data_IF_573492854555
#
_entry.id   IF_573492854555
#
_cell.length_a   1.000
_cell.length_b   1.000
_cell.length_c   1.000
_cell.angle_alpha   90.00
_cell.angle_beta   90.00
_cell.angle_gamma   90.00
#
_symmetry.space_group_name_H-M   'P 1'
#
loop_
_entity.id
_entity.type
_entity.pdbx_description
1 polymer ?
#
# COMPACT_ATOMS: atom_id res chain seq x y z
N UNK A 1 -8.54 8.55 8.53
CA UNK A 1 -8.51 7.36 7.39
C UNK A 1 -8.16 6.24 8.39
N UNK A 2 -8.80 4.95 7.61
CA UNK A 2 -8.75 3.71 8.47
C UNK A 2 -8.70 2.37 7.26
N UNK A 3 -7.73 1.84 8.13
CA UNK A 3 -7.66 0.50 6.79
C UNK A 3 -9.21 -0.72 7.45
N UNK A 4 -9.94 -0.82 6.55
CA UNK A 4 -10.81 -1.88 6.74
C UNK A 4 -10.61 -3.42 6.06
N UNK A 5 -11.88 -4.34 6.69
CA UNK A 5 -11.89 -5.70 5.63
C UNK A 5 -13.01 -4.56 4.62
N UNK A 6 -13.08 -5.54 3.76
CA UNK A 6 -14.19 -4.57 2.56
C UNK A 6 -15.55 -5.11 3.17
N UNK A 7 -15.81 -5.98 3.58
CA UNK A 7 -17.16 -6.41 4.61
C UNK A 7 -17.53 -5.19 5.37
N UNK A 8 -16.57 -4.51 6.05
CA UNK A 8 -16.66 -3.70 6.92
C UNK A 8 -17.32 -2.59 6.48
N UNK A 9 -17.18 -2.20 5.23
CA UNK A 9 -17.62 -1.08 4.39
C UNK A 9 -19.44 -0.83 4.51
N UNK A 10 -19.93 -0.14 5.53
CA UNK A 10 -21.45 -0.60 4.61
C UNK A 10 -21.80 0.95 4.56
N UNK A 11 -22.46 1.36 3.97
CA UNK A 11 -22.73 2.81 3.39
C UNK A 11 -24.22 2.69 3.98
N UNK A 12 -25.02 3.62 4.13
CA UNK A 12 -26.20 3.95 4.24
C UNK A 12 -26.45 3.87 2.71
N UNK A 13 -28.40 3.04 2.80
CA UNK A 13 -28.98 2.76 0.97
C UNK A 13 -28.80 4.04 0.66
N UNK A 14 -28.56 4.52 -0.74
CA UNK A 14 -28.95 5.75 -1.61
C UNK A 14 -28.79 5.33 -2.85
N UNK A 15 -28.81 5.95 -4.34
CA UNK A 15 -28.46 6.17 -5.56
C UNK A 15 -27.65 5.64 -5.94
N UNK A 16 -26.84 4.79 -6.08
CA UNK A 16 -25.70 4.33 -6.93
C UNK A 16 -25.50 4.68 -8.48
N UNK A 17 -24.21 5.36 -8.09
CA UNK A 17 -24.07 6.44 -9.37
C UNK A 17 -22.48 5.69 -10.07
N UNK A 18 -22.37 5.08 -11.28
CA UNK A 18 -21.38 5.08 -11.91
C UNK A 18 -20.05 6.04 -12.87
N UNK A 19 -18.98 6.37 -13.04
CA UNK A 19 -18.55 7.25 -13.79
C UNK A 19 -17.76 6.23 -14.95
N UNK A 20 -17.84 6.24 -16.03
CA UNK A 20 -17.03 5.05 -17.27
C UNK A 20 -16.51 6.09 -18.37
N UNK A 21 -15.84 5.88 -18.66
CA UNK A 21 -15.28 6.32 -19.86
C UNK A 21 -16.44 6.49 -21.18
N UNK A 22 -16.35 7.93 -21.76
CA UNK A 22 -17.10 7.51 -23.01
C UNK A 22 -16.82 7.21 -24.04
N UNK A 23 -17.82 6.50 -25.04
CA UNK A 23 -17.43 5.84 -26.38
C UNK A 23 -16.23 6.42 -27.16
N UNK A 24 -16.17 7.23 -27.27
CA UNK A 24 -15.19 8.29 -27.73
C UNK A 24 -13.93 8.30 -27.21
N UNK A 25 -13.84 8.08 -25.87
CA UNK A 25 -12.73 7.84 -24.88
C UNK A 25 -11.56 6.54 -25.02
N UNK A 26 -13.24 5.48 -25.43
CA UNK A 26 -12.70 3.83 -25.52
C UNK A 26 -12.00 3.63 -26.52
N UNK A 27 -12.66 3.74 -27.69
CA UNK A 27 -12.18 4.22 -28.78
C UNK A 27 -10.68 5.07 -28.96
N UNK A 28 -10.27 5.93 -28.59
CA UNK A 28 -9.14 6.45 -28.28
C UNK A 28 -8.11 5.51 -27.40
N UNK A 29 -8.68 4.61 -26.45
CA UNK A 29 -7.53 3.94 -25.75
C UNK A 29 -7.49 2.80 -26.77
N UNK A 30 -8.07 2.35 -27.71
CA UNK A 30 -7.99 1.03 -28.39
C UNK A 30 -7.20 1.31 -29.20
N UNK A 31 -7.30 2.82 -29.67
CA UNK A 31 -5.85 3.44 -31.13
C UNK A 31 -4.77 4.28 -30.43
N UNK A 32 -4.98 3.87 -29.11
CA UNK A 32 -3.45 4.69 -28.85
C UNK A 32 -2.19 3.77 -28.72
N UNK A 33 -0.92 4.43 -29.31
CA UNK A 33 0.20 3.69 -29.47
C UNK A 33 0.64 3.76 -28.23
N UNK A 34 1.57 2.27 -28.80
CA UNK A 34 2.48 1.63 -27.75
C UNK A 34 3.27 3.40 -26.75
N UNK A 35 3.32 3.15 -25.75
CA UNK A 35 4.71 3.71 -24.81
C UNK A 35 5.73 3.54 -25.62
N UNK A 36 7.02 4.03 -25.39
CA UNK A 36 8.50 3.80 -25.05
C UNK A 36 9.11 3.28 -23.71
N UNK A 37 8.37 3.43 -22.83
CA UNK A 37 8.48 3.36 -21.42
C UNK A 37 7.38 2.43 -20.86
N UNK A 38 8.13 1.35 -20.55
CA UNK A 38 7.12 0.06 -20.11
C UNK A 38 6.31 0.14 -18.82
N UNK A 39 6.24 -1.11 -17.89
CA UNK A 39 6.36 -0.79 -16.48
C UNK A 39 6.91 -0.42 -15.97
N UNK A 40 6.69 -0.60 -14.58
CA UNK A 40 7.92 -0.36 -13.56
C UNK A 40 7.73 -1.96 -13.08
N UNK A 41 9.05 -1.56 -12.36
CA UNK A 41 8.95 -3.41 -12.03
C UNK A 41 8.17 -4.24 -11.22
N UNK A 42 7.67 -2.80 -10.20
CA UNK A 42 6.37 -3.15 -9.03
C UNK A 42 5.35 -3.83 -10.31
N UNK A 43 5.06 -3.23 -11.63
CA UNK A 43 3.83 -3.28 -11.89
C UNK A 43 3.93 -4.52 -13.08
N UNK A 44 5.47 -4.66 -13.24
CA UNK A 44 5.65 -6.13 -14.34
C UNK A 44 5.04 -7.31 -13.59
N UNK A 45 5.64 -7.14 -11.95
CA UNK A 45 5.60 -8.13 -10.90
C UNK A 45 3.98 -8.52 -10.67
N UNK A 46 3.52 -7.42 -10.50
CA UNK A 46 1.80 -7.57 -10.43
C UNK A 46 1.24 -8.19 -11.59
N UNK A 47 1.37 -7.56 -12.78
CA UNK A 47 0.64 -7.87 -14.03
C UNK A 47 1.07 -9.36 -13.94
N UNK A 48 2.23 -10.00 -13.65
CA UNK A 48 2.60 -11.36 -14.30
C UNK A 48 1.84 -12.13 -12.86
N UNK A 49 1.55 -11.55 -12.00
CA UNK A 49 1.09 -12.27 -10.55
C UNK A 49 -0.40 -12.76 -11.19
N UNK A 50 -1.47 -11.30 -11.84
CA UNK A 50 -2.11 -11.35 -12.54
C UNK A 50 -2.50 -12.76 -13.41
N UNK A 51 -1.94 -12.26 -14.10
CA UNK A 51 -1.65 -13.30 -15.35
C UNK A 51 -1.90 -15.00 -14.53
N UNK A 52 -0.45 -15.36 -14.07
CA UNK A 52 -1.29 -16.64 -13.16
C UNK A 52 -2.42 -16.66 -12.41
N UNK A 53 -3.19 -15.84 -11.78
CA UNK A 53 -3.96 -15.65 -11.14
C UNK A 53 -5.39 -16.32 -12.06
N UNK A 54 -5.15 -15.49 -13.04
CA UNK A 54 -6.02 -15.50 -14.51
C UNK A 54 -6.05 -17.12 -14.81
N UNK A 55 -5.18 -16.79 -15.33
CA UNK A 55 -4.64 -18.77 -16.00
C UNK A 55 -5.30 -19.75 -15.16
N UNK A 56 -4.88 -19.70 -13.63
CA UNK A 56 -5.98 -20.68 -12.99
C UNK A 56 -7.07 -20.55 -12.47
N UNK A 57 -8.25 -19.83 -13.20
CA UNK A 57 -9.12 -19.49 -13.09
C UNK A 57 -9.91 -18.43 -12.19
N UNK A 58 -8.76 -17.94 -11.12
CA UNK A 58 -9.36 -16.98 -10.14
C UNK A 58 -9.49 -15.59 -10.37
N UNK A 59 -10.49 -15.00 -9.76
CA UNK A 59 -11.07 -14.02 -10.02
C UNK A 59 -9.78 -12.62 -9.48
N UNK A 60 -9.86 -11.84 -9.92
CA UNK A 60 -8.62 -10.33 -9.67
C UNK A 60 -9.06 -10.23 -8.98
N UNK A 61 -8.18 -9.85 -7.65
CA UNK A 61 -8.49 -9.58 -6.62
C UNK A 61 -7.19 -8.17 -6.22
N UNK A 62 -6.22 -8.15 -6.82
CA UNK A 62 -5.10 -7.32 -7.19
C UNK A 62 -5.57 -5.42 -7.18
N UNK A 63 -6.64 -5.31 -6.21
CA UNK A 63 -7.00 -3.94 -6.27
C UNK A 63 -7.29 -3.41 -4.78
N UNK A 64 -7.18 -1.84 -4.99
CA UNK A 64 -6.98 -1.06 -3.55
C UNK A 64 -8.42 -0.37 -3.53
N UNK A 65 -9.03 -0.07 -2.47
CA UNK A 65 -10.73 1.30 -2.64
C UNK A 65 -10.43 1.61 -1.77
N UNK A 66 -10.83 3.43 -2.09
CA UNK A 66 -10.93 3.88 -0.75
C UNK A 66 -11.83 5.03 -0.90
N UNK A 67 -12.83 4.79 0.28
CA UNK A 67 -14.20 5.53 0.06
C UNK A 67 -14.20 6.56 1.51
N UNK A 68 -14.68 7.83 1.41
CA UNK A 68 -15.01 8.51 1.96
C UNK A 68 -16.37 9.35 2.21
N UNK A 69 -17.31 9.60 2.91
CA UNK A 69 -18.53 10.34 3.38
C UNK A 69 -18.07 11.31 3.45
N UNK A 70 -19.28 12.81 2.91
CA UNK A 70 -19.03 13.79 2.17
C UNK A 70 -20.23 14.19 2.43
N UNK A 71 -20.47 15.51 3.41
CA UNK A 71 -22.00 15.57 4.18
C UNK A 71 -22.45 17.24 3.53
N UNK A 72 -22.62 16.55 1.57
CA UNK A 72 -22.91 17.48 0.88
C UNK A 72 -24.38 16.95 -0.14
N UNK A 73 -24.57 17.71 -1.22
CA UNK A 73 -25.49 17.10 -1.54
C UNK A 73 -24.84 16.89 -2.96
N UNK A 74 -24.82 15.58 -3.66
CA UNK A 74 -23.77 15.43 -5.05
C UNK A 74 -24.64 16.55 -6.46
N UNK A 75 -23.82 17.06 -6.69
CA UNK A 75 -23.85 17.43 -8.01
C UNK A 75 -23.06 16.85 -9.37
N UNK A 76 -23.95 16.21 -10.42
CA UNK A 76 -23.15 15.02 -10.93
C UNK A 76 -22.68 15.92 -12.18
N UNK A 77 -22.91 16.90 -12.61
CA UNK A 77 -21.93 17.54 -14.01
C UNK A 77 -20.61 17.95 -13.29
N UNK A 78 -20.78 18.87 -12.07
CA UNK A 78 -19.65 19.00 -11.63
C UNK A 78 -18.39 18.11 -11.18
N UNK A 79 -18.92 16.46 -10.15
CA UNK A 79 -18.22 15.74 -10.19
C UNK A 79 -17.91 14.84 -11.49
N UNK A 80 -18.66 14.73 -12.98
CA UNK A 80 -18.07 14.17 -13.79
C UNK A 80 -17.13 15.16 -14.47
N UNK A 81 -16.86 16.65 -14.39
CA UNK A 81 -15.82 17.58 -14.80
C UNK A 81 -14.73 17.29 -13.88
N UNK A 82 -14.79 17.18 -12.61
CA UNK A 82 -14.04 16.85 -11.85
C UNK A 82 -12.63 15.79 -12.03
N UNK A 83 -13.63 14.45 -12.07
CA UNK A 83 -13.18 13.46 -12.45
C UNK A 83 -12.52 13.28 -13.61
N UNK A 84 -13.19 13.44 -14.75
CA UNK A 84 -12.52 14.23 -16.22
C UNK A 84 -11.14 14.86 -16.15
N UNK A 85 -10.93 15.91 -15.23
CA UNK A 85 -9.85 16.73 -14.99
C UNK A 85 -8.79 15.41 -14.37
N UNK A 86 -9.05 14.81 -13.52
CA UNK A 86 -8.35 13.68 -12.57
C UNK A 86 -7.86 12.94 -13.39
N UNK A 87 -8.86 12.18 -14.19
CA UNK A 87 -8.14 11.27 -14.85
C UNK A 87 -7.26 12.00 -16.30
N UNK A 88 -6.98 13.06 -16.45
CA UNK A 88 -6.89 13.80 -17.59
C UNK A 88 -5.06 14.28 -17.15
N UNK A 89 -5.35 14.97 -16.00
CA UNK A 89 -4.14 15.39 -14.89
C UNK A 89 -3.16 14.23 -14.77
N UNK A 90 -3.65 13.31 -14.38
CA UNK A 90 -2.53 12.04 -14.34
C UNK A 90 -2.41 10.98 -15.58
N UNK A 91 -0.65 11.06 -15.73
CA UNK A 91 -0.44 10.29 -17.08
C UNK A 91 -0.91 8.37 -16.73
N UNK A 92 -0.30 8.28 -15.64
CA UNK A 92 -0.48 7.22 -14.69
C UNK A 92 -1.55 6.17 -14.90
N UNK A 93 -3.08 6.93 -14.57
CA UNK A 93 -4.25 6.78 -14.40
C UNK A 93 -4.42 7.02 -16.14
N UNK A 94 -4.22 7.28 -16.98
CA UNK A 94 -4.26 7.54 -18.57
C UNK A 94 -3.56 6.28 -19.41
N UNK A 95 -2.98 5.16 -18.28
CA UNK A 95 -2.18 4.58 -18.98
C UNK A 95 -3.00 2.89 -19.04
N UNK A 96 -2.79 1.62 -19.69
CA UNK A 96 -3.07 0.65 -19.64
C UNK A 96 -2.14 -0.92 -20.20
N UNK A 97 -2.05 -1.38 -19.99
CA UNK A 97 -1.55 -2.54 -20.42
C UNK A 97 -1.63 -3.35 -21.70
N UNK A 98 -1.09 -4.07 -22.42
CA UNK A 98 -1.71 -5.39 -23.04
C UNK A 98 -0.27 -5.90 -23.01
N UNK A 99 -0.58 -7.20 -23.68
CA UNK A 99 0.60 -8.25 -23.54
C UNK A 99 0.61 -8.66 -24.84
N UNK A 100 2.51 -8.46 -24.98
CA UNK A 100 3.01 -8.58 -26.27
C UNK A 100 3.45 -10.20 -26.63
N UNK A 101 3.16 -10.06 -27.61
CA UNK A 101 3.64 -11.79 -28.61
C UNK A 101 4.83 -12.60 -27.59
N UNK A 102 5.39 -11.68 -26.97
CA UNK A 102 6.51 -12.11 -26.23
C UNK A 102 6.43 -12.67 -24.82
N UNK A 103 4.88 -11.87 -24.32
CA UNK A 103 4.25 -12.18 -22.89
C UNK A 103 4.69 -11.09 -22.27
N UNK A 104 5.28 -10.32 -22.40
CA UNK A 104 5.97 -8.52 -21.81
C UNK A 104 4.53 -7.82 -22.05
N UNK A 105 3.80 -6.65 -21.02
CA UNK A 105 3.22 -6.05 -20.69
C UNK A 105 4.03 -5.03 -21.81
N UNK A 106 3.34 -4.10 -22.72
CA UNK A 106 3.23 -2.83 -23.30
C UNK A 106 2.20 -1.91 -22.37
N UNK A 107 2.79 -1.27 -22.32
CA UNK A 107 2.22 0.09 -22.13
C UNK A 107 1.86 1.19 -23.00
N UNK A 108 0.15 1.29 -23.02
CA UNK A 108 -0.23 2.25 -24.03
C UNK A 108 -1.27 3.56 -23.34
N UNK A 109 -0.88 4.87 -23.89
CA UNK A 109 -1.37 6.20 -22.76
C UNK A 109 -2.38 7.00 -23.66
N UNK A 110 -3.29 7.19 -23.47
CA UNK A 110 -4.13 7.87 -23.95
C UNK A 110 -3.92 9.72 -23.74
N UNK A 111 -4.24 10.22 -24.57
CA UNK A 111 -4.12 11.73 -24.71
C UNK A 111 -5.11 12.35 -23.48
N UNK A 112 -4.69 13.33 -22.77
CA UNK A 112 -5.40 13.57 -21.86
C UNK A 112 -6.89 14.66 -22.37
N UNK A 113 -6.77 15.39 -23.76
CA UNK A 113 -7.59 15.61 -24.57
C UNK A 113 -9.10 14.61 -24.72
N UNK A 114 -8.47 13.47 -24.95
CA UNK A 114 -9.49 12.58 -25.01
C UNK A 114 -10.49 11.61 -24.21
N UNK A 115 -9.90 11.97 -23.01
CA UNK A 115 -10.42 11.83 -21.36
C UNK A 115 -11.66 12.73 -21.18
N UNK A 116 -12.83 12.18 -21.60
CA UNK A 116 -14.16 12.06 -20.61
C UNK A 116 -15.13 11.02 -20.09
N UNK A 117 -15.99 11.82 -19.64
CA UNK A 117 -16.48 10.10 -18.53
C UNK A 117 -18.26 10.88 -18.58
N UNK A 118 -19.12 9.57 -18.59
CA UNK A 118 -20.69 9.60 -18.44
C UNK A 118 -20.49 9.11 -17.23
N UNK A 119 -21.63 9.65 -16.42
CA UNK A 119 -22.16 9.41 -15.04
C UNK A 119 -23.62 8.26 -16.08
N UNK A 120 -23.59 7.38 -15.13
CA UNK A 120 -24.94 6.12 -15.56
C UNK A 120 -25.23 5.73 -13.69
N UNK A 121 -26.89 5.92 -13.83
CA UNK A 121 -27.11 5.40 -12.34
C UNK A 121 -27.54 3.84 -12.59
N UNK A 122 -26.72 3.04 -11.22
CA UNK A 122 -26.71 1.73 -11.08
C UNK A 122 -28.01 1.20 -10.79
N UNK A 123 -28.58 -0.39 -11.25
CA UNK A 123 -29.62 -0.53 -10.97
C UNK A 123 -30.11 -1.13 -9.29
N UNK A 124 -28.52 -1.67 -8.77
CA UNK A 124 -28.19 -1.61 -7.85
C UNK A 124 -28.90 -1.30 -6.64
N UNK A 125 -29.15 -2.07 -5.67
CA UNK A 125 -29.58 -1.32 -4.23
C UNK A 125 -28.65 -1.53 -2.92
N UNK A 126 -27.45 -2.73 -3.20
CA UNK A 126 -26.32 -2.73 -2.40
C UNK A 126 -25.20 -2.16 -2.54
N UNK A 127 -24.75 -1.40 -2.44
CA UNK A 127 -23.69 -0.63 -2.69
C UNK A 127 -21.64 -1.49 -2.62
N UNK A 128 -22.31 -2.57 -1.24
CA UNK A 128 -21.19 -3.42 -1.33
C UNK A 128 -21.17 -4.56 -2.04
N UNK A 129 -22.28 -4.90 -2.71
CA UNK A 129 -22.37 -5.86 -3.83
C UNK A 129 -22.43 -5.52 -5.05
N UNK A 130 -22.59 -4.05 -5.06
CA UNK A 130 -22.07 -3.51 -6.62
C UNK A 130 -20.47 -3.67 -6.85
N UNK A 131 -19.92 -3.03 -5.91
CA UNK A 131 -18.48 -2.76 -5.67
C UNK A 131 -17.91 -4.59 -5.98
N UNK A 132 -18.05 -5.21 -5.44
CA UNK A 132 -17.27 -7.01 -5.30
C UNK A 132 -17.53 -7.16 -7.04
N UNK A 133 -18.87 -6.83 -7.81
CA UNK A 133 -18.99 -7.35 -9.00
C UNK A 133 -17.94 -6.38 -9.75
N UNK A 134 -18.08 -5.13 -9.91
CA UNK A 134 -17.80 -3.83 -10.28
C UNK A 134 -15.74 -3.94 -10.00
N UNK A 135 -15.09 -3.78 -9.07
CA UNK A 135 -13.73 -4.00 -8.90
C UNK A 135 -13.24 -4.97 -9.71
N UNK A 136 -13.37 -6.02 -9.17
CA UNK A 136 -12.85 -7.10 -9.88
C UNK A 136 -12.67 -7.37 -11.86
N UNK A 137 -13.70 -6.42 -12.20
CA UNK A 137 -13.99 -5.86 -13.96
C UNK A 137 -13.08 -4.76 -14.43
N UNK A 138 -13.21 -3.98 -13.74
CA UNK A 138 -12.87 -2.30 -14.20
C UNK A 138 -11.80 -1.60 -13.82
N UNK A 139 -11.16 -2.52 -12.28
CA UNK A 139 -9.86 -2.21 -11.46
C UNK A 139 -8.91 -2.85 -11.93
N UNK A 140 -8.62 -3.20 -12.80
CA UNK A 140 -7.80 -4.29 -13.50
C UNK A 140 -6.70 -3.72 -14.58
N UNK A 141 -5.40 -4.24 -14.50
CA UNK A 141 -4.29 -3.27 -15.19
C UNK A 141 -4.33 -3.59 -17.13
N UNK A 142 -5.26 -4.39 -17.59
CA UNK A 142 -5.48 -4.35 -18.89
C UNK A 142 -7.39 -3.81 -19.29
N UNK A 143 -7.75 -3.06 -18.39
CA UNK A 143 -8.60 -2.20 -18.81
C UNK A 143 -8.58 -0.78 -18.69
N UNK A 144 -8.90 0.22 -19.47
CA UNK A 144 -9.01 1.66 -19.34
C UNK A 144 -10.10 1.69 -18.43
N UNK A 145 -10.07 2.93 -17.86
CA UNK A 145 -8.60 3.41 -17.12
C UNK A 145 -8.19 2.52 -15.99
N UNK A 146 -8.58 1.13 -15.74
CA UNK A 146 -8.18 0.77 -14.59
C UNK A 146 -8.60 1.05 -13.25
N UNK A 147 -9.51 1.86 -13.23
CA UNK A 147 -9.62 1.98 -12.12
C UNK A 147 -11.49 2.30 -12.16
N UNK A 148 -12.11 2.18 -11.07
CA UNK A 148 -13.80 2.53 -11.14
C UNK A 148 -13.89 3.35 -10.06
N UNK A 149 -14.38 4.34 -10.59
CA UNK A 149 -15.45 5.63 -9.43
C UNK A 149 -16.48 5.76 -9.52
N UNK A 150 -17.29 6.06 -8.16
CA UNK A 150 -18.53 5.80 -8.32
C UNK A 150 -19.09 6.76 -6.71
N UNK A 151 -20.69 7.02 -6.94
CA UNK A 151 -20.79 7.31 -5.40
C UNK A 151 -22.13 6.59 -5.18
N UNK A 152 -22.87 6.59 -3.82
CA UNK A 152 -23.89 6.38 -3.02
C UNK A 152 -24.33 7.81 -2.89
N UNK A 153 -25.37 8.28 -3.79
CA UNK A 153 -26.13 9.46 -3.49
C UNK A 153 -27.41 9.70 -3.13
N UNK A 154 -27.79 10.23 -2.13
CA UNK A 154 -28.68 10.59 -0.94
C UNK A 154 -28.80 12.38 -0.90
N UNK A 155 -29.92 12.67 -0.46
CA UNK A 155 -30.08 14.27 -0.13
C UNK A 155 -29.24 14.72 1.06
N UNK A 156 -28.49 15.27 0.38
CA UNK A 156 -27.84 16.37 2.12
C UNK A 156 -26.10 15.42 1.75
N UNK A 157 -25.95 14.51 1.47
CA UNK A 157 -24.79 13.70 1.25
C UNK A 157 -24.51 12.68 0.17
N UNK A 158 -23.55 12.07 0.30
CA UNK A 158 -23.18 10.97 -0.61
C UNK A 158 -21.66 10.37 0.07
N UNK A 159 -21.35 9.19 -0.40
CA UNK A 159 -20.52 8.45 -0.18
C UNK A 159 -19.55 8.32 -1.61
N UNK A 160 -18.46 8.99 -1.73
CA UNK A 160 -17.35 8.71 -2.84
C UNK A 160 -16.61 7.45 -2.83
N UNK A 161 -16.45 6.81 -3.83
CA UNK A 161 -15.62 5.72 -3.33
C UNK A 161 -14.52 5.51 -5.02
N UNK A 162 -13.37 5.51 -4.74
CA UNK A 162 -12.47 4.94 -5.88
C UNK A 162 -11.08 4.22 -5.57
N UNK A 163 -11.52 2.65 -6.64
CA UNK A 163 -10.99 1.31 -6.62
C UNK A 163 -10.24 1.70 -8.27
N UNK A 164 -8.76 1.09 -7.65
CA UNK A 164 -7.87 1.31 -8.79
C UNK A 164 -6.91 -0.61 -8.58
N UNK A 165 -6.42 -0.35 -9.94
CA UNK A 165 -5.59 -1.99 -9.77
C UNK A 165 -4.42 -1.37 -9.33
N UNK A 166 -3.71 -2.34 -8.72
CA UNK A 166 -2.51 -1.77 -8.34
C UNK A 166 -1.52 -1.74 -8.81
N UNK A 167 -0.88 -1.98 -10.41
CA UNK A 167 -0.99 -1.52 -10.93
C UNK A 167 -0.32 0.12 -11.32
N UNK A 168 -1.78 0.79 -10.75
CA UNK A 168 -1.80 2.16 -11.31
C UNK A 168 -1.49 3.21 -9.92
N UNK A 169 -1.65 2.49 -8.53
CA UNK A 169 -1.25 3.26 -7.90
C UNK A 169 -1.17 2.25 -6.40
N UNK A 170 -0.46 3.06 -5.51
CA UNK A 170 -0.52 2.82 -3.58
C UNK A 170 -1.09 3.15 -2.86
N UNK A 171 -1.25 2.80 -1.38
CA UNK A 171 -2.25 3.36 -0.76
C UNK A 171 -2.31 4.67 0.04
N UNK A 172 -0.79 5.56 -0.83
CA UNK A 172 -0.97 6.94 -0.72
C UNK A 172 -1.68 7.50 -1.57
N UNK A 173 -1.84 6.88 -3.03
CA UNK A 173 -2.77 7.37 -4.07
C UNK A 173 -3.73 7.09 -3.91
N UNK A 174 -4.32 6.24 -3.14
CA UNK A 174 -5.76 6.06 -3.05
C UNK A 174 -6.58 7.79 -2.05
N UNK A 175 -5.84 7.65 -1.08
CA UNK A 175 -6.09 8.39 -0.04
C UNK A 175 -6.23 10.07 -1.37
N UNK A 176 -4.88 10.38 -1.59
CA UNK A 176 -4.51 11.37 -2.18
C UNK A 176 -5.36 11.88 -3.21
N UNK A 177 -5.79 10.50 -4.30
CA UNK A 177 -6.57 10.21 -4.97
C UNK A 177 -8.22 10.90 -5.07
N UNK A 178 -8.92 10.56 -3.63
CA UNK A 178 -9.87 10.73 -3.38
C UNK A 178 -10.05 11.93 -2.85
N UNK A 179 -9.11 12.73 -2.33
CA UNK A 179 -9.27 14.45 -1.59
C UNK A 179 -8.64 15.62 -2.53
N UNK A 180 -7.98 15.01 -3.82
CA UNK A 180 -8.01 15.31 -5.05
C UNK A 180 -9.01 15.82 -5.84
N UNK A 181 -9.68 14.35 -5.87
CA UNK A 181 -11.15 14.33 -6.64
C UNK A 181 -12.40 15.80 -6.11
N UNK A 182 -11.72 15.54 -4.89
CA UNK A 182 -12.97 16.47 -4.14
C UNK A 182 -12.36 17.82 -4.13
N UNK A 183 -11.45 18.46 -4.21
CA UNK A 183 -11.05 20.03 -4.11
C UNK A 183 -11.09 20.11 -5.55
N UNK A 184 -10.74 19.04 -6.56
CA UNK A 184 -11.67 19.36 -8.29
C UNK A 184 -13.23 20.09 -7.68
N UNK A 185 -13.63 18.84 -7.41
CA UNK A 185 -15.36 19.04 -7.40
C UNK A 185 -15.47 20.61 -6.90
N UNK A 186 -15.08 20.85 -5.92
CA UNK A 186 -15.27 22.16 -5.03
C UNK A 186 -14.55 23.17 -5.90
N UNK A 187 -14.02 23.45 -7.18
CA UNK A 187 -12.89 24.36 -7.53
C UNK A 187 -12.24 24.74 -6.95
N UNK A 188 -11.53 23.87 -5.66
CA UNK A 188 -10.42 24.58 -5.20
C UNK A 188 -8.75 24.25 -6.32
N UNK A 189 -8.55 25.09 -7.50
CA UNK A 189 -7.85 25.28 -8.37
C UNK A 189 -6.50 25.74 -7.65
N UNK A 190 -6.39 26.35 -6.54
CA UNK A 190 -4.92 26.59 -5.70
C UNK A 190 -4.37 25.63 -4.91
N UNK A 191 -5.07 24.38 -4.73
CA UNK A 191 -4.75 23.06 -4.29
C UNK A 191 -3.57 22.61 -4.72
N UNK A 192 -2.60 22.31 -3.87
CA UNK A 192 -1.81 21.75 -4.39
C UNK A 192 -1.33 20.39 -5.00
N UNK A 193 -2.66 19.52 -4.61
CA UNK A 193 -3.21 18.32 -5.27
C UNK A 193 -3.42 18.75 -6.37
N UNK A 194 -4.36 19.48 -6.54
CA UNK A 194 -4.62 19.70 -7.84
C UNK A 194 -3.49 20.55 -8.93
N UNK A 195 -2.47 21.25 -8.73
CA UNK A 195 -1.78 22.11 -9.24
C UNK A 195 0.06 21.65 -8.99
N UNK A 196 0.50 20.62 -8.40
CA UNK A 196 1.24 19.88 -8.77
C UNK A 196 1.24 18.58 -8.86
N UNK A 197 1.91 17.95 -9.75
CA UNK A 197 1.84 16.19 -10.30
C UNK A 197 3.28 16.55 -10.99
N UNK A 198 4.13 15.36 -10.36
CA UNK A 198 4.83 14.77 -11.50
C UNK A 198 4.71 14.13 -12.23
N UNK A 199 5.35 13.23 -14.04
CA UNK A 199 4.87 12.13 -14.60
C UNK A 199 5.38 10.88 -13.89
N UNK A 200 4.43 10.10 -13.31
CA UNK A 200 4.80 8.46 -13.09
C UNK A 200 5.51 8.21 -14.25
N UNK A 201 5.10 8.36 -15.50
CA UNK A 201 6.35 7.26 -16.47
C UNK A 201 7.61 8.37 -16.39
N UNK A 202 7.97 8.99 -15.66
CA UNK A 202 9.17 10.02 -16.24
C UNK A 202 9.39 9.31 -14.00
N UNK A 203 8.90 8.99 -13.46
CA UNK A 203 9.31 8.28 -12.18
C UNK A 203 10.25 6.78 -12.72
N UNK A 204 9.25 6.53 -13.98
CA UNK A 204 9.71 4.97 -14.22
C UNK A 204 11.12 5.06 -14.72
N UNK A 205 11.47 5.65 -15.67
CA UNK A 205 12.39 6.08 -16.30
C UNK A 205 13.60 6.28 -15.89
N UNK A 206 13.27 7.49 -14.42
CA UNK A 206 14.88 7.54 -13.47
C UNK A 206 15.05 6.41 -12.71
N UNK A 207 13.79 5.52 -12.51
CA UNK A 207 13.84 3.94 -11.27
C UNK A 207 14.64 3.03 -12.57
N UNK A 208 14.42 3.31 -13.43
CA UNK A 208 15.31 2.26 -14.50
C UNK A 208 16.67 2.75 -14.88
N UNK A 209 16.80 4.23 -14.76
CA UNK A 209 18.38 5.07 -14.64
C UNK A 209 18.56 4.73 -13.19
N UNK A 210 18.29 4.33 -12.54
CA UNK A 210 18.84 4.09 -10.62
C UNK A 210 19.15 2.61 -11.11
N UNK A 211 18.44 1.71 -11.35
CA UNK A 211 18.93 0.37 -11.68
C UNK A 211 20.24 -0.23 -12.32
N UNK A 212 20.13 0.66 -13.47
CA UNK A 212 21.19 0.63 -14.37
C UNK A 212 22.71 1.16 -13.47
N UNK A 213 22.72 1.90 -12.50
CA UNK A 213 23.77 2.03 -11.44
C UNK A 213 24.43 1.10 -10.81
N UNK A 214 23.47 0.69 -9.96
CA UNK A 214 23.57 -0.51 -9.17
C UNK A 214 24.39 -1.41 -9.69
N UNK A 215 25.76 -1.54 -8.42
CA UNK A 215 26.71 -2.36 -8.48
C UNK A 215 26.92 -3.43 -7.31
N UNK A 216 27.70 -4.37 -7.79
CA UNK A 216 28.28 -5.08 -6.42
C UNK A 216 28.21 -4.72 -5.18
N UNK A 217 29.15 -3.43 -5.24
CA UNK A 217 29.73 -2.83 -4.19
C UNK A 217 28.63 -1.67 -3.73
N UNK A 218 27.44 -1.41 -4.48
CA UNK A 218 26.40 -0.92 -3.30
C UNK A 218 25.82 -0.44 -2.26
N UNK A 219 25.96 0.32 -1.21
CA UNK A 219 26.02 0.12 -0.49
C UNK A 219 23.97 -0.73 -0.22
N UNK A 220 23.39 -0.75 -0.80
CA UNK A 220 21.98 -1.52 -1.13
C UNK A 220 22.01 -2.90 -0.73
N UNK A 221 23.36 -3.28 -1.95
CA UNK A 221 23.38 -4.71 -1.85
C UNK A 221 24.66 -5.46 -0.73
N UNK A 222 25.19 -4.43 -0.38
CA UNK A 222 25.83 -4.82 0.91
C UNK A 222 25.20 -5.28 2.04
N UNK A 223 23.73 -4.35 2.60
CA UNK A 223 22.88 -4.48 3.74
C UNK A 223 21.62 -5.28 3.38
N UNK A 224 21.18 -5.44 2.08
CA UNK A 224 20.18 -6.73 1.70
C UNK A 224 21.24 -8.03 2.20
N UNK A 225 22.04 -8.45 0.96
CA UNK A 225 23.62 -9.47 1.77
C UNK A 225 23.81 -9.57 3.50
N UNK A 226 24.11 -8.55 4.26
CA UNK A 226 24.22 -9.19 5.12
C UNK A 226 23.01 -9.37 6.04
N UNK A 227 21.76 -8.42 6.25
CA UNK A 227 20.40 -9.25 6.61
C UNK A 227 20.48 -10.84 6.08
N UNK A 228 19.93 -11.15 4.84
CA UNK A 228 19.66 -12.09 4.14
C UNK A 228 20.90 -13.53 4.80
N UNK A 229 22.10 -12.62 5.16
CA UNK A 229 22.78 -14.11 5.64
C UNK A 229 22.74 -14.07 7.26
N UNK A 230 22.33 -13.10 7.74
CA UNK A 230 22.42 -13.29 9.32
C UNK A 230 20.81 -13.91 9.66
N UNK A 231 19.92 -14.21 8.79
CA UNK A 231 18.37 -14.52 8.79
C UNK A 231 18.58 -16.12 7.89
N UNK A 232 19.25 -16.32 7.27
CA UNK A 232 19.78 -17.70 6.73
C UNK A 232 19.73 -17.90 5.71
N UNK A 233 19.71 -16.63 5.25
CA UNK A 233 19.40 -16.77 3.62
C UNK A 233 17.78 -16.51 3.19
N UNK A 234 17.17 -15.92 4.48
CA UNK A 234 15.68 -15.50 3.59
C UNK A 234 14.90 -14.72 4.89
N UNK A 235 13.77 -13.80 4.64
CA UNK A 235 13.58 -12.94 5.18
C UNK A 235 12.69 -14.25 6.15
N UNK A 236 12.99 -14.24 7.83
CA UNK A 236 11.96 -14.70 8.42
C UNK A 236 10.45 -14.90 8.24
N UNK A 237 9.58 -15.72 8.89
CA UNK A 237 8.27 -15.92 8.45
C UNK A 237 7.59 -15.29 9.68
N UNK A 238 5.96 -15.16 9.93
CA UNK A 238 5.48 -15.01 11.15
C UNK A 238 5.88 -15.75 12.11
N UNK A 239 6.31 -15.11 13.47
CA UNK A 239 7.20 -15.75 14.63
C UNK A 239 6.42 -17.13 15.02
N UNK A 240 4.80 -16.71 14.45
CA UNK A 240 3.86 -17.97 15.38
C UNK A 240 3.33 -18.84 14.26
N UNK A 241 2.94 -20.63 14.12
CA UNK A 241 2.28 -20.91 13.32
C UNK A 241 1.04 -20.48 12.86
N UNK A 242 0.96 -20.72 11.32
CA UNK A 242 -0.09 -19.79 10.48
C UNK A 242 -1.09 -21.18 9.81
N UNK A 243 -1.09 -22.48 10.23
CA UNK A 243 -1.72 -22.94 10.14
C UNK A 243 -2.20 -23.80 8.95
N UNK A 244 -0.95 -24.04 7.65
CA UNK A 244 -0.88 -24.35 6.52
C UNK A 244 -0.55 -25.19 6.07
N UNK A 245 -1.19 -26.10 5.36
CA UNK A 245 -1.08 -27.48 5.02
C UNK A 245 -0.46 -27.14 3.57
N UNK A 246 1.00 -28.08 3.81
CA UNK A 246 2.44 -27.94 2.45
C UNK A 246 2.37 -26.56 1.89
N UNK A 247 1.97 -25.26 2.92
CA UNK A 247 3.00 -24.19 2.67
C UNK A 247 1.94 -23.47 1.40
N UNK A 248 0.63 -24.13 1.02
CA UNK A 248 -0.36 -23.97 0.44
C UNK A 248 -1.39 -22.20 1.02
N UNK A 249 -1.19 -20.84 0.28
CA UNK A 249 -1.64 -20.15 0.52
C UNK A 249 -3.27 -19.97 0.14
N UNK A 250 -3.92 -19.77 1.69
CA UNK A 250 -5.42 -19.74 1.96
C UNK A 250 -5.81 -18.27 1.64
N UNK A 251 -7.17 -17.79 1.82
CA UNK A 251 -7.85 -16.92 1.80
C UNK A 251 -8.19 -16.08 2.86
N UNK A 252 -7.70 -14.92 2.61
CA UNK A 252 -6.88 -13.52 3.69
C UNK A 252 -8.63 -13.82 4.43
N UNK A 253 -7.74 -13.69 6.10
CA UNK A 253 -9.08 -12.73 6.87
C UNK A 253 -7.90 -11.49 7.69
N UNK A 254 -8.67 -10.81 8.01
CA UNK A 254 -8.18 -9.33 8.57
C UNK A 254 -7.83 -9.34 10.21
N UNK A 255 -6.89 -8.80 10.53
CA UNK A 255 -7.12 -8.63 12.21
C UNK A 255 -6.53 -7.16 12.50
N UNK A 256 -7.46 -5.86 13.39
CA UNK A 256 -6.79 -4.81 13.58
C UNK A 256 -6.40 -4.89 15.24
N UNK A 257 -5.31 -3.84 15.63
CA UNK A 257 -5.22 -4.31 17.17
C UNK A 257 -4.63 -2.45 17.49
N UNK A 258 -5.43 -1.44 18.43
CA UNK A 258 -4.54 -0.78 18.70
C UNK A 258 -3.84 -0.78 19.91
N UNK A 259 -2.52 -0.50 19.43
CA UNK A 259 -1.02 -0.37 20.47
C UNK A 259 -1.15 0.45 21.52
N UNK A 260 -1.33 1.83 20.98
CA UNK A 260 -1.51 2.57 21.83
C UNK A 260 -2.38 3.74 21.45
N UNK A 261 -3.25 4.59 22.29
CA UNK A 261 -3.44 5.81 22.15
C UNK A 261 -2.60 7.01 21.96
N UNK A 262 -3.42 7.94 21.64
CA UNK A 262 -2.67 9.61 21.30
C UNK A 262 -1.50 10.05 22.23
N UNK A 263 -1.81 9.65 23.11
CA UNK A 263 -0.81 10.17 24.60
C UNK A 263 -0.13 9.34 24.49
N UNK A 264 -0.11 8.18 24.85
CA UNK A 264 1.26 6.67 24.82
C UNK A 264 2.05 6.91 23.60
N UNK A 265 1.61 7.41 22.23
CA UNK A 265 1.63 7.69 21.18
C UNK A 265 2.66 8.33 21.51
N UNK A 266 2.55 9.95 21.57
CA UNK A 266 3.16 11.04 21.54
C UNK A 266 4.72 10.75 22.74
N UNK A 267 4.24 9.45 23.74
CA UNK A 267 5.28 9.36 24.89
C UNK A 267 6.03 8.71 24.03
N UNK A 268 5.60 7.61 23.16
CA UNK A 268 6.72 6.56 22.60
C UNK A 268 7.31 7.34 21.28
N UNK A 269 6.99 8.58 20.58
CA UNK A 269 7.50 9.85 20.26
C UNK A 269 8.88 10.34 20.77
N UNK A 270 8.69 10.69 21.78
CA UNK A 270 9.29 11.54 22.74
C UNK A 270 10.40 10.23 22.93
N UNK A 271 10.36 9.07 23.66
CA UNK A 271 11.69 8.38 23.64
C UNK A 271 11.86 8.18 22.52
N UNK A 272 11.19 7.92 21.64
CA UNK A 272 12.29 7.65 20.07
C UNK A 272 13.01 8.79 19.97
N UNK A 273 12.99 9.87 20.34
CA UNK A 273 13.95 11.40 19.97
C UNK A 273 14.92 11.63 20.91
N UNK A 274 14.56 10.76 22.59
CA UNK A 274 15.76 10.98 23.47
C UNK A 274 16.75 9.61 22.95
N UNK A 275 16.47 8.57 22.14
CA UNK A 275 17.40 7.46 21.75
C UNK A 275 18.07 7.74 20.11
N UNK A 276 17.55 9.38 19.53
CA UNK A 276 17.97 10.00 18.32
C UNK A 276 17.36 9.23 17.22
N UNK A 277 16.12 8.74 17.44
CA UNK A 277 15.69 7.70 16.45
C UNK A 277 14.08 8.48 16.20
N UNK A 278 13.74 7.58 15.62
CA UNK A 278 11.66 8.09 15.20
C UNK A 278 10.84 6.96 15.65
N UNK A 279 9.43 6.57 15.70
CA UNK A 279 8.68 5.80 15.71
C UNK A 279 8.67 4.64 15.03
N UNK A 280 9.35 4.07 13.81
CA UNK A 280 9.52 3.42 12.96
C UNK A 280 10.35 2.53 13.70
N UNK A 281 11.34 2.92 14.42
CA UNK A 281 12.66 2.14 15.19
C UNK A 281 11.75 1.53 16.65
N UNK A 282 10.77 2.43 17.32
CA UNK A 282 10.09 1.88 18.13
C UNK A 282 9.43 0.70 17.97
N UNK A 283 8.63 0.46 16.71
CA UNK A 283 7.38 -0.10 16.38
C UNK A 283 8.55 -1.09 16.24
N UNK A 284 9.66 -1.14 15.27
CA UNK A 284 10.04 -2.70 15.07
C UNK A 284 11.05 -2.93 16.20
N UNK A 285 11.09 -2.12 17.50
CA UNK A 285 11.27 -2.68 18.57
C UNK A 285 10.46 -3.43 19.19
N UNK A 286 9.79 -3.12 19.06
CA UNK A 286 8.16 -3.64 19.89
C UNK A 286 8.02 -5.07 19.29
N UNK A 287 8.06 -5.43 18.03
CA UNK A 287 7.98 -6.58 17.20
C UNK A 287 8.93 -7.14 17.64
N UNK A 288 10.49 -6.89 17.40
CA UNK A 288 11.08 -7.34 17.29
C UNK A 288 11.28 -8.40 18.99
N UNK A 289 10.78 -7.59 20.19
CA UNK A 289 10.94 -7.76 21.42
C UNK A 289 9.86 -9.26 21.76
N UNK A 290 8.51 -9.05 20.78
CA UNK A 290 7.51 -10.12 20.79
C UNK A 290 7.86 -11.02 20.37
N UNK A 291 8.63 -10.74 19.32
CA UNK A 291 9.15 -12.06 18.13
C UNK A 291 9.74 -13.10 19.00
N UNK A 292 10.81 -12.38 19.85
CA UNK A 292 11.61 -13.32 20.79
C UNK A 292 10.74 -13.90 22.26
N UNK A 293 9.87 -12.79 22.67
CA UNK A 293 8.74 -13.62 23.90
C UNK A 293 8.58 -14.51 23.00
N UNK A 294 8.23 -15.18 22.01
CA UNK A 294 7.01 -15.81 21.33
C UNK A 294 7.59 -16.98 21.02
N UNK A 295 8.92 -16.82 20.44
CA UNK A 295 9.74 -17.91 19.34
C UNK A 295 10.97 -17.80 19.64
N UNK A 296 11.48 -16.95 20.95
CA UNK A 296 13.10 -17.04 21.35
C UNK A 296 14.08 -16.22 19.97
N UNK A 297 13.57 -15.91 19.75
CA UNK A 297 14.29 -15.06 18.33
C UNK A 297 15.27 -14.00 18.69
N UNK A 298 16.29 -14.18 18.21
CA UNK A 298 17.87 -13.56 18.63
C UNK A 298 18.41 -12.59 17.59
N UNK A 299 17.49 -12.50 16.44
CA UNK A 299 17.65 -12.22 15.28
C UNK A 299 16.44 -11.10 14.37
N UNK A 300 16.10 -9.99 14.77
CA UNK A 300 14.79 -9.67 13.44
C UNK A 300 15.71 -9.23 12.55
N UNK A 301 14.19 -9.56 11.64
CA UNK A 301 14.59 -9.45 10.21
C UNK A 301 13.06 -9.07 9.67
N UNK A 302 12.94 -8.40 8.65
CA UNK A 302 11.97 -7.68 7.95
C UNK A 302 11.85 -7.06 6.87
N UNK A 303 10.79 -7.54 5.48
CA UNK A 303 11.26 -6.23 4.39
C UNK A 303 10.22 -5.12 4.84
N UNK A 304 10.67 -4.06 4.53
CA UNK A 304 10.06 -2.70 4.90
C UNK A 304 9.67 -2.01 3.18
N UNK A 305 8.61 -1.33 3.09
CA UNK A 305 7.53 -1.06 2.44
C UNK A 305 7.93 0.24 2.59
N UNK A 306 8.55 0.95 1.86
CA UNK A 306 8.75 2.41 1.67
C UNK A 306 8.38 3.59 0.64
N UNK A 307 7.70 4.72 1.35
CA UNK A 307 7.51 5.49 -0.35
C UNK A 307 9.00 6.23 -0.69
N UNK A 308 8.94 6.13 -2.26
CA UNK A 308 9.24 6.42 -2.94
C UNK A 308 9.11 8.26 -3.30
N UNK A 309 7.84 8.54 -2.65
CA UNK A 309 7.67 9.48 -3.18
C UNK A 309 8.49 10.50 -2.44
N UNK A 310 9.12 11.95 -3.69
CA UNK A 310 9.92 13.04 -3.68
C UNK A 310 9.20 14.41 -4.03
N UNK A 311 9.67 15.31 -4.12
CA UNK A 311 9.65 16.36 -4.75
C UNK A 311 8.04 16.39 -5.60
N UNK A 312 7.67 16.81 -6.86
CA UNK A 312 6.58 16.71 -7.05
C UNK A 312 5.60 15.94 -7.34
N UNK A 313 6.61 14.63 -7.43
CA UNK A 313 5.77 13.05 -6.67
C UNK A 313 4.95 13.13 -5.23
N UNK A 314 5.00 13.99 -4.84
CA UNK A 314 4.21 13.97 -3.51
C UNK A 314 2.80 14.03 -3.68
N UNK A 315 1.91 14.77 -4.80
CA UNK A 315 0.88 14.56 -4.99
C UNK A 315 -0.04 13.27 -5.94
N UNK A 316 1.26 13.09 -6.89
CA UNK A 316 0.96 12.34 -7.92
C UNK A 316 0.42 11.09 -7.56
N UNK A 317 -0.42 10.51 -8.64
CA UNK A 317 -0.95 9.36 -8.65
C UNK A 317 0.10 7.94 -9.41
N UNK A 318 0.23 6.63 -8.76
CA UNK A 318 1.25 6.34 -8.93
C UNK A 318 1.71 4.77 -8.21
N UNK A 319 2.59 4.08 -8.47
CA UNK A 319 2.77 3.28 -7.57
C UNK A 319 4.55 3.72 -7.28
N UNK A 320 4.48 4.39 -5.87
CA UNK A 320 5.87 5.10 -5.70
C UNK A 320 6.72 4.31 -4.29
N UNK A 321 6.49 2.83 -4.77
CA UNK A 321 7.33 2.46 -3.14
C UNK A 321 8.67 1.48 -3.60
N UNK A 322 9.19 1.47 -2.95
CA UNK A 322 10.41 0.25 -2.68
C UNK A 322 10.50 -0.36 -1.76
N UNK A 323 11.38 -1.46 -1.61
CA UNK A 323 11.42 -2.54 -0.59
C UNK A 323 13.23 -2.26 -0.11
N UNK A 324 13.32 -2.13 1.63
CA UNK A 324 14.77 -2.51 1.96
C UNK A 324 14.28 -2.98 2.95
N UNK A 325 15.72 -4.36 3.89
CA UNK A 325 16.08 -4.66 4.40
C UNK A 325 16.25 -4.33 5.92
N UNK A 326 15.47 -4.62 6.41
CA UNK A 326 15.41 -4.39 8.13
C UNK A 326 16.05 -5.61 8.84
N UNK A 327 17.13 -5.58 9.33
CA UNK A 327 17.44 -6.59 10.54
C UNK A 327 18.20 -5.86 11.61
N UNK A 328 18.30 -6.70 12.40
CA UNK A 328 18.86 -6.51 13.81
C UNK A 328 19.03 -7.24 14.88
N UNK A 329 20.08 -7.79 15.55
CA UNK A 329 20.42 -8.35 16.87
C UNK A 329 19.06 -7.87 17.92
N UNK A 330 18.55 -8.94 18.44
CA UNK A 330 17.16 -9.27 19.44
C UNK A 330 18.21 -9.89 20.83
N UNK A 331 19.56 -8.65 21.72
CA UNK A 331 20.47 -9.46 23.03
C UNK A 331 19.25 -9.69 23.99
N UNK A 332 18.17 -9.44 24.40
CA UNK A 332 17.48 -9.49 25.35
C UNK A 332 16.21 -8.77 25.13
N UNK A 333 14.96 -8.29 26.33
CA UNK A 333 13.87 -8.22 26.05
C UNK A 333 13.67 -6.78 26.69
N UNK A 334 15.06 -5.87 26.96
CA UNK A 334 14.66 -4.57 27.43
C UNK A 334 15.04 -3.78 26.77
N UNK A 335 13.84 -2.72 26.70
CA UNK A 335 13.26 -2.19 25.29
C UNK A 335 14.20 -1.24 24.87
N UNK A 336 15.16 -0.45 25.99
CA UNK A 336 16.09 0.27 25.63
C UNK A 336 17.12 -0.40 24.72
N UNK A 337 17.54 -1.67 24.94
CA UNK A 337 19.06 -2.35 24.72
C UNK A 337 18.37 -2.14 22.96
N UNK A 338 17.30 -3.05 22.90
CA UNK A 338 16.80 -3.65 21.61
C UNK A 338 16.43 -2.35 20.99
N UNK A 339 16.08 -1.22 21.10
CA UNK A 339 16.20 -0.31 20.43
C UNK A 339 17.02 0.96 20.11
N UNK A 340 18.25 -0.19 20.85
CA UNK A 340 19.86 0.98 20.72
C UNK A 340 20.48 0.24 19.31
N UNK A 341 19.60 -1.03 19.12
CA UNK A 341 20.12 -1.65 17.69
C UNK A 341 19.36 -1.23 16.63
N UNK A 342 18.19 -1.12 17.00
CA UNK A 342 16.80 -0.99 15.81
C UNK A 342 17.12 0.76 15.31
N UNK A 343 17.60 1.40 15.74
CA UNK A 343 17.61 2.45 15.45
C UNK A 343 19.09 2.78 13.95
N UNK A 344 19.88 2.56 14.49
CA UNK A 344 21.17 2.56 13.18
C UNK A 344 20.50 1.67 12.22
N UNK A 345 19.65 0.46 12.22
CA UNK A 345 19.22 0.17 11.05
C UNK A 345 18.16 0.15 10.41
N UNK A 346 17.38 1.32 11.42
CA UNK A 346 16.27 1.55 10.45
C UNK A 346 17.01 2.86 9.19
N UNK A 347 18.30 4.02 9.35
CA UNK A 347 18.46 4.52 9.78
C UNK A 347 19.13 3.50 8.00
N UNK A 348 20.05 2.54 8.05
CA UNK A 348 20.76 1.74 6.84
C UNK A 348 19.77 1.38 6.20
N UNK A 349 18.72 0.79 6.71
CA UNK A 349 17.36 0.76 5.55
C UNK A 349 16.97 1.65 4.77
N UNK A 350 16.76 2.95 5.46
CA UNK A 350 16.37 4.17 4.57
C UNK A 350 17.59 4.67 3.72
N UNK A 351 18.46 4.02 3.53
CA UNK A 351 19.95 4.31 2.85
C UNK A 351 19.64 3.47 1.87
N UNK A 352 19.42 2.12 2.31
CA UNK A 352 19.10 1.23 1.42
C UNK A 352 18.36 0.99 0.06
N UNK A 353 17.23 1.86 0.65
CA UNK A 353 15.97 1.92 -0.48
C UNK A 353 16.15 2.89 -1.10
N UNK A 354 16.96 3.81 -1.57
CA UNK A 354 17.14 4.46 -2.84
C UNK A 354 17.47 3.73 -4.11
N UNK A 355 17.86 2.17 -4.10
CA UNK A 355 18.41 1.66 -5.27
C UNK A 355 16.76 1.06 -5.41
N UNK A 356 16.99 0.56 -6.35
CA UNK A 356 15.63 -0.59 -6.88
C UNK A 356 15.70 -1.79 -6.37
N UNK A 357 14.95 -2.35 -5.29
CA UNK A 357 14.95 -3.34 -4.89
C UNK A 357 15.62 -4.57 -6.07
N UNK A 358 14.62 -4.35 -7.19
CA UNK A 358 14.80 -6.13 -8.34
C UNK A 358 16.22 -5.29 -8.76
N UNK A 359 16.92 -4.48 -9.46
CA UNK A 359 18.18 -4.45 -9.31
C UNK A 359 18.92 -4.77 -8.07
N UNK A 360 18.83 -4.79 -6.99
CA UNK A 360 19.95 -5.09 -5.96
C UNK A 360 19.67 -6.96 -5.96
N UNK A 361 18.50 -7.59 -6.03
CA UNK A 361 17.92 -8.69 -5.70
C UNK A 361 19.06 -9.69 -6.92
N UNK A 362 18.54 -8.91 -8.11
CA UNK A 362 19.06 -9.43 -9.76
C UNK A 362 20.35 -9.96 -9.09
N UNK A 363 21.41 -8.76 -8.63
CA UNK A 363 22.75 -9.02 -8.22
C UNK A 363 23.27 -10.09 -7.22
N UNK A 364 22.36 -10.15 -6.38
CA UNK A 364 22.28 -11.42 -5.06
C UNK A 364 21.79 -12.79 -6.24
N UNK A 365 21.17 -12.63 -6.76
CA UNK A 365 20.64 -14.30 -7.60
C UNK A 365 21.63 -14.55 -8.46
N UNK A 366 22.53 -13.29 -8.97
CA UNK A 366 23.68 -13.87 -9.92
C UNK A 366 24.90 -14.34 -9.07
N UNK A 367 24.87 -13.74 -8.19
CA UNK A 367 26.21 -13.88 -7.00
C UNK A 367 25.63 -15.23 -6.45
N UNK A 368 24.64 -15.77 -6.65
CA UNK A 368 24.10 -17.05 -5.75
C UNK A 368 24.18 -17.12 -4.35
N UNK A 369 23.73 -15.77 -3.80
CA UNK A 369 23.85 -15.18 -2.09
C UNK A 369 21.81 -15.63 -1.79
N UNK A 370 21.06 -15.21 -2.76
CA UNK A 370 19.94 -15.59 -2.68
C UNK A 370 19.41 -16.85 -3.58
N UNK A 371 18.57 -17.83 -3.17
CA UNK A 371 17.32 -18.52 -4.06
C UNK A 371 16.16 -17.36 -4.37
N UNK A 372 15.66 -18.00 -5.60
CA UNK A 372 13.98 -17.10 -6.05
C UNK A 372 13.19 -17.44 -5.02
N UNK A 373 13.45 -18.18 -3.85
CA UNK A 373 11.98 -18.14 -3.29
C UNK A 373 12.52 -17.29 -2.18
N UNK A 374 13.42 -16.55 -2.12
CA UNK A 374 13.55 -15.20 -1.23
C UNK A 374 12.34 -14.69 -1.31
N UNK A 375 12.01 -14.79 -2.18
CA UNK A 375 11.55 -13.37 -3.01
C UNK A 375 9.60 -13.73 -3.05
N UNK A 376 9.29 -14.70 -2.76
CA UNK A 376 7.94 -15.64 -2.78
C UNK A 376 7.47 -15.18 -1.45
N UNK A 377 6.52 -14.38 -1.29
CA UNK A 377 5.70 -13.72 -0.17
C UNK A 377 6.68 -13.37 1.06
N UNK A 378 7.48 -12.65 1.23
CA UNK A 378 8.39 -12.57 2.55
C UNK A 378 7.65 -11.91 3.23
N UNK A 379 8.02 -11.98 4.61
CA UNK A 379 7.30 -11.05 5.72
C UNK A 379 7.49 -9.90 5.75
N UNK A 380 6.51 -9.15 6.02
CA UNK A 380 6.79 -7.48 4.87
C UNK A 380 5.82 -6.39 6.23
N UNK A 381 6.54 -5.42 6.58
CA UNK A 381 5.87 -4.62 7.71
C UNK A 381 6.36 -2.69 7.35
N UNK A 382 5.13 -1.71 7.09
CA UNK A 382 5.38 -1.03 7.58
C UNK A 382 4.97 -0.02 8.29
N UNK A 383 4.72 1.33 8.64
CA UNK A 383 4.15 2.23 9.01
C UNK A 383 4.31 3.51 8.45
N UNK A 384 2.57 3.65 7.90
CA UNK A 384 2.09 4.64 7.76
C UNK A 384 1.14 5.77 8.95
N UNK A 385 1.84 7.20 8.59
CA UNK A 385 1.47 8.19 9.38
C UNK A 385 0.51 8.85 8.85
N UNK A 386 -1.02 8.74 9.17
CA UNK A 386 -2.05 9.12 8.38
C UNK A 386 -2.46 10.45 8.47
N UNK A 387 -1.99 11.59 9.63
CA UNK A 387 -1.81 12.54 10.09
C UNK A 387 -1.59 13.36 9.33
N UNK A 388 -0.35 12.98 7.98
CA UNK A 388 0.31 13.71 6.94
C UNK A 388 -0.48 13.67 5.53
N UNK A 389 -1.81 12.78 5.84
CA UNK A 389 -2.42 12.70 4.55
C UNK A 389 -3.46 14.20 4.96
N UNK A 390 -3.47 14.91 3.79
CA UNK A 390 -4.88 16.07 3.73
C UNK A 390 -5.84 15.61 3.95
N UNK A 391 -7.03 16.36 4.29
CA UNK A 391 -8.05 16.11 4.48
C UNK A 391 -8.99 17.49 3.79
N UNK A 392 -10.32 16.60 3.70
CA UNK A 392 -11.15 17.57 2.46
C UNK A 392 -12.63 17.91 3.46
N UNK A 393 -12.62 19.26 3.41
CA UNK A 393 -13.87 19.61 4.33
C UNK A 393 -14.91 19.18 4.04
N UNK A 394 -15.54 19.09 5.02
CA UNK A 394 -17.12 18.36 5.25
C UNK A 394 -17.12 16.71 4.73
N UNK A 395 -15.82 16.28 5.55
CA UNK A 395 -15.76 14.53 4.97
C UNK A 395 -15.54 13.50 6.47
N UNK A 396 -16.09 12.66 6.48
CA UNK A 396 -15.88 11.46 7.60
C UNK A 396 -15.64 10.39 6.93
N UNK A 397 -15.12 9.53 7.78
CA UNK A 397 -14.81 8.29 7.56
C UNK A 397 -14.50 7.33 6.17
N UNK A 398 -13.38 8.51 5.77
CA UNK A 398 -12.12 7.99 5.34
C UNK A 398 -11.66 6.32 5.20
N UNK A 399 -11.92 5.51 4.31
CA UNK A 399 -11.35 4.16 4.37
C UNK A 399 -10.84 3.80 3.43
N UNK A 400 -9.81 2.64 3.54
CA UNK A 400 -8.84 2.25 2.20
C UNK A 400 -9.05 0.70 2.61
N UNK A 401 -9.64 -0.01 1.88
CA UNK A 401 -9.73 -1.87 1.64
C UNK A 401 -8.99 -2.08 0.74
N UNK A 402 -8.94 -3.67 0.35
CA UNK A 402 -8.34 -4.34 -0.74
C UNK A 402 -9.10 -5.49 -0.96
N UNK A 403 -9.25 -5.86 -2.58
CA UNK A 403 -9.84 -7.01 -2.85
C UNK A 403 -9.01 -8.26 -1.82
N UNK A 404 -9.79 -9.15 -1.21
CA UNK A 404 -10.08 -10.47 -0.70
C UNK A 404 -8.89 -11.50 -2.13
N UNK A 405 -7.42 -11.55 -0.94
CA UNK A 405 -6.63 -12.17 -1.75
C UNK A 405 -6.32 -13.63 -1.52
N UNK A 406 -5.21 -14.05 -1.23
CA UNK A 406 -4.66 -15.18 -0.68
C UNK A 406 -3.31 -15.08 -0.13
N UNK A 407 -3.05 -15.79 1.05
CA UNK A 407 -1.83 -15.34 1.39
C UNK A 407 -1.31 -16.84 2.10
N UNK A 408 -0.14 -16.90 2.48
CA UNK A 408 0.58 -17.94 3.43
C UNK A 408 1.77 -17.28 4.20
N UNK A 409 1.48 -15.96 4.24
CA UNK A 409 1.92 -15.28 5.51
C UNK A 409 1.06 -14.23 6.11
N UNK A 410 1.56 -13.27 7.00
CA UNK A 410 1.13 -12.29 7.98
C UNK A 410 1.73 -11.18 7.96
N UNK A 411 1.68 -10.47 6.65
CA UNK A 411 1.85 -9.08 6.55
C UNK A 411 1.83 -7.59 7.31
N UNK A 412 2.28 -7.09 8.08
CA UNK A 412 1.71 -6.18 8.91
C UNK A 412 1.65 -4.90 8.33
N UNK A 413 0.76 -4.36 8.54
CA UNK A 413 0.92 -2.48 8.16
C UNK A 413 0.25 -2.09 9.89
N UNK A 414 1.33 -0.79 10.15
CA UNK A 414 1.17 -0.07 11.36
C UNK A 414 0.76 1.33 10.92
N UNK A 415 0.24 2.06 11.07
CA UNK A 415 -0.66 3.25 11.27
C UNK A 415 -0.81 4.34 12.28
N UNK A 416 -0.36 5.23 12.28
CA UNK A 416 -0.88 6.64 12.99
C UNK A 416 -1.53 7.16 12.50
N UNK A 417 -3.01 7.95 13.41
CA UNK A 417 -3.85 8.33 13.36
C UNK A 417 -3.76 9.97 14.49
N UNK A 418 -4.86 10.34 14.55
CA UNK A 418 -4.87 11.73 15.40
C UNK A 418 -5.22 10.70 16.98
N UNK A 419 -5.81 9.16 17.25
CA UNK A 419 -6.37 8.64 17.77
C UNK A 419 -5.36 7.59 18.79
N UNK A 420 -3.99 7.87 17.74
CA UNK A 420 -3.03 6.37 18.31
C UNK A 420 -2.41 5.57 16.93
N UNK A 421 -2.08 4.92 17.96
CA UNK A 421 -0.86 3.80 16.74
C UNK A 421 -1.62 2.13 16.77
N UNK A 422 -1.68 2.08 15.76
CA UNK A 422 -2.73 0.77 15.35
C UNK A 422 -1.77 -0.36 14.24
N UNK A 423 -2.13 -1.78 14.49
CA UNK A 423 -1.68 -2.69 13.84
C UNK A 423 -2.66 -3.36 13.02
N UNK A 424 -2.74 -3.92 12.07
CA UNK A 424 -2.78 -4.99 10.79
C UNK A 424 -2.49 -5.62 9.99
N UNK A 425 -3.18 -6.87 9.75
CA UNK A 425 -2.58 -7.82 9.07
C UNK A 425 -3.57 -8.58 8.44
N UNK A 426 -3.54 -8.79 6.91
CA UNK A 426 -4.23 -9.99 6.44
C UNK A 426 -3.71 -11.43 6.69
N UNK A 427 -4.18 -12.36 6.88
CA UNK A 427 -3.52 -13.67 7.49
C UNK A 427 -4.05 -14.80 7.00
N UNK A 428 -3.63 -16.02 6.66
CA UNK A 428 -4.55 -17.30 6.06
C UNK A 428 -5.49 -17.51 7.30
N UNK A 429 -6.92 -17.48 6.88
CA UNK A 429 -8.25 -17.58 7.00
C UNK A 429 -8.26 -19.28 7.24
N UNK A 430 -7.84 -18.89 8.90
CA UNK A 430 -8.21 -20.33 9.71
C UNK A 430 -7.98 -20.25 11.50
N UNK A 431 -8.52 -20.65 11.82
CA UNK A 431 -8.55 -20.83 13.49
C UNK A 431 -7.23 -20.45 14.38
N UNK A 432 -5.65 -21.38 13.29
CA UNK A 432 -4.47 -21.60 14.37
C UNK A 432 -4.35 -19.76 13.94
N UNK A 433 -4.03 -19.60 12.54
CA UNK A 433 -3.15 -18.21 12.76
C UNK A 433 -4.08 -16.99 13.42
N UNK A 434 -5.59 -17.22 13.39
CA UNK A 434 -5.82 -16.54 13.95
C UNK A 434 -5.66 -15.95 15.45
N UNK A 435 -5.69 -17.43 16.16
CA UNK A 435 -5.06 -17.72 17.40
C UNK A 435 -3.51 -17.02 17.71
N UNK A 436 -2.81 -17.37 16.11
CA UNK A 436 -1.13 -16.85 16.16
C UNK A 436 -1.26 -15.30 16.56
N UNK A 437 -1.80 -14.42 15.49
CA UNK A 437 -1.83 -12.85 15.22
C UNK A 437 -2.39 -12.56 16.31
N UNK A 438 -3.60 -12.65 16.54
CA UNK A 438 -4.35 -12.23 17.80
C UNK A 438 -3.42 -12.54 19.16
N UNK A 439 -2.83 -13.43 19.90
CA UNK A 439 -1.46 -13.64 20.46
C UNK A 439 -0.39 -12.50 20.03
N UNK A 440 -0.07 -12.77 19.15
CA UNK A 440 1.39 -11.77 18.83
C UNK A 440 0.80 -10.69 18.80
N UNK A 441 -0.56 -9.92 18.29
CA UNK A 441 -0.98 -8.64 18.54
C UNK A 441 -0.65 -7.63 19.85
N UNK A 442 -1.13 -8.88 20.78
CA UNK A 442 -1.59 -8.63 22.11
C UNK A 442 -0.21 -8.79 22.70
N UNK A 443 0.66 -9.42 22.79
CA UNK A 443 2.11 -9.21 22.60
C UNK A 443 3.06 -7.88 22.35
N UNK A 444 2.34 -7.35 21.35
CA UNK A 444 3.30 -6.58 20.63
C UNK A 444 2.61 -5.30 21.66
N UNK A 445 1.23 -5.13 22.09
CA UNK A 445 0.86 -4.25 22.73
C UNK A 445 1.18 -3.73 24.00
N UNK A 446 1.51 -5.05 24.75
CA UNK A 446 1.73 -5.04 26.30
C UNK A 446 3.58 -4.88 26.00
N UNK A 447 4.37 -5.03 25.09
CA UNK A 447 5.64 -4.97 24.99
C UNK A 447 5.39 -3.12 25.10
N UNK A 448 4.64 -2.36 24.25
CA UNK A 448 4.44 -1.00 23.99
C UNK A 448 4.05 -0.30 25.48
N UNK A 449 2.87 -0.70 26.07
CA UNK A 449 2.56 -0.75 27.29
C UNK A 449 3.29 -0.73 28.46
N UNK A 450 4.48 -1.37 28.73
CA UNK A 450 6.23 -1.65 29.27
C UNK A 450 6.75 -0.26 28.96
N UNK A 451 7.05 0.22 27.75
CA UNK A 451 8.11 1.31 27.43
C UNK A 451 7.60 2.17 27.87
N UNK A 452 6.22 2.67 27.40
CA UNK A 452 5.49 3.74 27.73
C UNK A 452 5.62 4.21 29.21
N UNK A 453 5.26 2.64 30.19
CA UNK A 453 5.84 3.09 31.93
C UNK A 453 6.73 3.74 31.84
N UNK A 454 7.89 2.74 31.57
CA UNK A 454 9.22 3.20 31.87
C UNK A 454 9.66 4.55 31.86
N UNK A 455 8.80 5.28 30.43
CA UNK A 455 9.63 6.61 29.99
C UNK A 455 8.29 7.68 31.13
N UNK A 456 7.58 7.15 32.01
CA UNK A 456 6.82 8.01 32.67
C UNK A 456 7.74 7.96 34.45
N UNK A 457 8.28 7.04 34.73
CA UNK A 457 9.06 6.96 36.01
C UNK A 457 10.18 7.55 35.89
N UNK A 458 11.09 8.03 34.76
CA UNK A 458 12.12 8.96 34.37
C UNK A 458 11.56 10.36 34.48
N UNK A 459 10.45 10.88 33.77
CA UNK A 459 9.92 12.11 33.96
C UNK A 459 9.40 12.71 35.42
#
# INVERSE_FOLDING_TARGET
VRLIDDDDWSPEPGTILDWSPSAATLAAAAAAPAHPVGPSFLQRDHISAVLVQRADGRVHRGYTCSTVHVDESLDIDRMTTALTEFLGAHEGLRSSFRIGDDGQPIRYVVDAADISLVATPSEDTDPLAHLDRRLPTEAVFDTFPGCAVGAVSRPGSFDLYFGIDHAYGDGASQVLGLVEILARYRGDSASPLVTTHGSHIDYITDEYGRAGQVTPDSESVARWRHVLTESGGRIPAFPLPLGLENDEPQPVWFAEQKLSDAEDTDRLVALAKQHGTGLTAVLHTALAIAGRLVDDREWYATATVLSSRTGEHMASQGWYVNFAPLGFPVPSTDFAEVLAQAGPAVEAMKRASADPVHAVLGILLMQGVIDPSVVVSPQMVNLLDFRWFPTAPNTRDLVVFTGEGRTRNASMWAWRTADGLHIGTQYPGNPVAQESVTRFFATVRDVIATAVALEGEVA
#
